data_IF_631155901094
#
_entry.id   IF_631155901094
#
_cell.length_a   1.000
_cell.length_b   1.000
_cell.length_c   1.000
_cell.angle_alpha   90.00
_cell.angle_beta   90.00
_cell.angle_gamma   90.00
#
_symmetry.space_group_name_H-M   'P 1'
#
loop_
_entity.id
_entity.type
_entity.pdbx_description
1 polymer ?
#
# COMPACT_ATOMS: atom_id res chain seq x y z
N UNK A 1 -10.17 -12.98 -10.53
CA UNK A 1 -8.72 -11.74 -9.97
C UNK A 1 -8.54 -11.59 -8.66
N UNK A 2 -7.16 -10.89 -8.36
CA UNK A 2 -6.55 -11.23 -6.86
C UNK A 2 -5.34 -11.79 -7.25
N UNK A 3 -4.32 -11.39 -6.07
CA UNK A 3 -3.37 -11.75 -5.78
C UNK A 3 -2.99 -13.21 -5.11
N UNK A 4 -3.38 -13.87 -6.05
CA UNK A 4 -3.75 -15.86 -5.57
C UNK A 4 -2.09 -16.24 -5.73
N UNK A 5 -1.06 -15.30 -6.38
CA UNK A 5 0.13 -16.10 -6.43
C UNK A 5 1.21 -15.71 -5.39
N UNK A 6 0.63 -14.67 -4.44
CA UNK A 6 1.15 -14.27 -2.94
C UNK A 6 0.97 -15.26 -1.54
N UNK A 7 -0.43 -15.91 -2.16
CA UNK A 7 -0.68 -16.56 -0.77
C UNK A 7 0.09 -17.93 -0.70
N UNK A 8 -0.08 -17.78 0.69
CA UNK A 8 1.07 -18.71 1.44
C UNK A 8 2.58 -18.46 1.03
N UNK A 9 2.92 -17.21 0.66
CA UNK A 9 4.40 -16.74 0.49
C UNK A 9 4.41 -15.47 1.40
N UNK A 10 2.81 -14.59 2.21
CA UNK A 10 3.06 -13.95 2.66
C UNK A 10 1.99 -13.70 4.20
N UNK A 11 2.31 -13.11 5.15
CA UNK A 11 1.46 -13.23 6.04
C UNK A 11 0.53 -11.83 6.07
N UNK A 12 -0.89 -11.69 5.74
CA UNK A 12 -1.92 -10.79 6.15
C UNK A 12 -2.19 -10.12 7.28
N UNK A 13 -1.76 -8.94 7.38
CA UNK A 13 -1.79 -8.23 8.90
C UNK A 13 -3.02 -7.47 8.80
N UNK A 14 -3.50 -7.16 7.80
CA UNK A 14 -4.95 -6.14 7.48
C UNK A 14 -5.19 -5.94 6.26
N UNK A 15 -6.35 -5.11 6.17
CA UNK A 15 -6.86 -4.65 5.06
C UNK A 15 -7.54 -3.03 4.43
N UNK A 16 -7.75 -2.47 3.89
CA UNK A 16 -7.93 -0.96 3.50
C UNK A 16 -8.83 -1.07 3.61
N UNK A 17 -10.02 -0.54 4.80
CA UNK A 17 -11.76 -0.25 4.94
C UNK A 17 -12.28 0.68 4.00
N UNK A 18 -10.86 1.69 3.88
CA UNK A 18 -11.78 3.21 3.68
C UNK A 18 -10.52 3.62 3.04
N UNK A 19 -10.92 4.58 1.41
CA UNK A 19 -10.08 5.34 0.77
C UNK A 19 -8.98 4.94 -0.30
N UNK A 20 -9.59 3.69 -0.70
CA UNK A 20 -9.04 2.86 -1.66
C UNK A 20 -8.76 3.48 -3.10
N UNK A 21 -9.59 4.76 -3.17
CA UNK A 21 -9.63 5.66 -4.73
C UNK A 21 -7.95 6.53 -3.95
N UNK A 22 -7.94 6.94 -3.03
CA UNK A 22 -6.52 7.27 -2.59
C UNK A 22 -5.00 6.35 -2.99
N UNK A 23 -5.30 5.50 -2.53
CA UNK A 23 -4.19 4.04 -2.96
C UNK A 23 -4.51 3.96 -4.23
N UNK A 24 -5.19 4.06 -5.08
CA UNK A 24 -5.31 3.63 -6.36
C UNK A 24 -4.25 5.35 -7.40
N UNK A 25 -4.40 6.13 -6.41
CA UNK A 25 -3.44 7.18 -6.93
C UNK A 25 -1.49 7.27 -6.63
N UNK A 26 -1.63 6.73 -5.89
CA UNK A 26 -0.01 6.22 -5.16
C UNK A 26 0.41 6.55 -6.58
N UNK A 27 1.75 7.06 -6.46
CA UNK A 27 2.45 6.71 -8.26
C UNK A 27 3.32 5.33 -8.12
N UNK A 28 2.88 5.27 -9.51
CA UNK A 28 3.26 3.82 -9.83
C UNK A 28 4.76 3.74 -10.83
N UNK A 29 5.52 2.81 -10.84
CA UNK A 29 6.73 2.85 -11.64
C UNK A 29 6.66 1.82 -12.57
N UNK A 30 7.49 1.28 -13.44
CA UNK A 30 7.28 0.39 -14.51
C UNK A 30 7.55 -0.65 -13.66
N UNK A 31 6.96 -2.34 -14.05
CA UNK A 31 7.35 -2.91 -13.75
C UNK A 31 8.52 -3.51 -14.42
N UNK A 32 9.07 -3.31 -15.17
CA UNK A 32 10.52 -3.31 -16.13
C UNK A 32 11.83 -2.87 -15.21
N UNK A 33 11.33 -1.66 -14.34
CA UNK A 33 12.13 -1.19 -13.33
C UNK A 33 11.94 -1.24 -11.78
N UNK A 34 11.41 -2.51 -11.36
CA UNK A 34 10.98 -2.87 -10.44
C UNK A 34 9.71 -2.12 -9.65
N UNK A 35 9.08 -1.44 -9.94
CA UNK A 35 8.45 0.14 -9.85
C UNK A 35 9.04 0.82 -9.31
N UNK A 36 10.24 1.01 -9.41
CA UNK A 36 11.16 2.62 -8.42
C UNK A 36 10.37 3.93 -9.35
N UNK A 37 10.48 4.51 -8.66
CA UNK A 37 9.86 6.08 -8.81
C UNK A 37 10.60 7.24 -8.28
N UNK A 38 10.87 8.12 -9.01
CA UNK A 38 11.67 9.80 -8.30
C UNK A 38 10.32 10.15 -7.55
N UNK A 39 10.98 11.13 -6.60
CA UNK A 39 10.20 11.69 -6.07
C UNK A 39 8.92 10.26 -5.27
N UNK A 40 8.97 9.77 -4.90
CA UNK A 40 7.78 8.99 -4.18
C UNK A 40 7.31 9.67 -3.16
N UNK A 41 5.77 9.28 -3.37
CA UNK A 41 4.90 9.18 -1.90
C UNK A 41 5.37 8.96 -0.87
N UNK A 42 4.97 9.94 0.39
CA UNK A 42 5.75 8.98 1.80
C UNK A 42 4.17 9.56 2.85
N UNK A 43 4.21 8.73 4.09
CA UNK A 43 3.50 8.60 4.68
C UNK A 43 4.30 10.15 5.86
N UNK A 44 3.44 11.16 5.62
CA UNK A 44 4.06 11.95 6.56
C UNK A 44 3.55 12.04 8.07
N UNK A 45 2.51 11.10 8.30
CA UNK A 45 1.86 11.06 9.72
C UNK A 45 1.07 10.05 9.16
N UNK A 46 1.29 8.83 10.87
CA UNK A 46 0.44 7.89 10.96
C UNK A 46 -0.49 7.86 12.47
N UNK A 47 -1.31 7.69 12.56
CA UNK A 47 -2.30 7.42 13.80
C UNK A 47 -2.67 6.21 13.98
N UNK A 48 -2.45 5.59 15.04
CA UNK A 48 -2.61 4.21 15.75
C UNK A 48 -3.81 4.50 16.37
N UNK A 49 -5.06 3.70 16.06
CA UNK A 49 -6.60 4.04 17.66
C UNK A 49 -6.38 3.83 18.47
N UNK A 50 -5.12 2.56 18.94
CA UNK A 50 -5.34 2.59 20.09
C UNK A 50 -4.11 4.09 21.08
N UNK A 51 -3.79 5.26 20.30
CA UNK A 51 -3.33 5.97 20.43
C UNK A 51 -3.97 7.44 20.39
N UNK A 52 -4.97 7.41 19.91
CA UNK A 52 -6.25 7.90 19.65
C UNK A 52 -7.26 8.63 20.60
N UNK A 53 -6.66 9.35 21.92
CA UNK A 53 -7.52 9.94 23.08
C UNK A 53 -7.84 11.44 22.86
#
# INVERSE_FOLDING_TARGET
EGCGSLTGQYTLFGEVVSGMDVVRKIKKGSSANNGAVNAPDKIVRMRLLADAK
#
